data_IF_162499460946
#
_entry.id   IF_162499460946
#
_cell.length_a   1.000
_cell.length_b   1.000
_cell.length_c   1.000
_cell.angle_alpha   90.00
_cell.angle_beta   90.00
_cell.angle_gamma   90.00
#
_symmetry.space_group_name_H-M   'P 1'
#
loop_
_entity.id
_entity.type
_entity.pdbx_description
1 polymer ?
#
# COMPACT_ATOMS: atom_id res chain seq x y z
N UNK A 1 4.52 -14.31 -33.66
CA UNK A 1 3.97 -15.39 -32.63
C UNK A 1 3.79 -14.09 -32.09
N UNK A 2 2.40 -14.62 -31.06
CA UNK A 2 1.81 -13.92 -29.67
C UNK A 2 2.60 -14.44 -28.76
N UNK A 3 3.33 -13.54 -28.23
CA UNK A 3 4.04 -14.04 -26.92
C UNK A 3 3.47 -14.32 -25.87
N UNK A 4 3.91 -15.70 -25.41
CA UNK A 4 3.53 -16.04 -24.60
C UNK A 4 3.39 -15.52 -22.83
N UNK A 5 2.08 -14.86 -22.40
CA UNK A 5 2.06 -14.37 -21.05
C UNK A 5 2.67 -15.22 -20.16
N UNK A 6 3.85 -14.42 -19.28
CA UNK A 6 4.16 -15.52 -18.15
C UNK A 6 4.07 -14.12 -16.98
N UNK A 7 2.71 -15.35 -16.09
CA UNK A 7 2.09 -14.68 -14.61
C UNK A 7 3.46 -14.83 -12.94
N UNK A 8 3.37 -13.99 -12.70
CA UNK A 8 3.76 -14.40 -11.34
C UNK A 8 2.67 -13.53 -9.95
N UNK A 9 1.87 -14.88 -9.35
CA UNK A 9 1.33 -14.85 -8.16
C UNK A 9 2.17 -14.53 -7.16
N UNK A 10 2.29 -13.20 -6.52
CA UNK A 10 3.01 -13.43 -5.49
C UNK A 10 2.29 -12.80 -4.28
N UNK A 11 2.09 -14.05 -3.44
CA UNK A 11 1.32 -13.88 -2.18
C UNK A 11 2.05 -13.51 -0.58
N UNK A 12 1.64 -12.62 -0.41
CA UNK A 12 2.65 -12.41 1.31
C UNK A 12 1.81 -13.06 2.31
N UNK A 13 2.79 -14.09 2.70
CA UNK A 13 2.62 -14.90 4.04
C UNK A 13 3.45 -14.28 4.95
N UNK A 14 2.57 -15.10 6.27
CA UNK A 14 2.76 -15.47 7.76
C UNK A 14 1.53 -15.63 8.67
N UNK A 15 2.13 -16.99 9.41
CA UNK A 15 1.22 -17.90 10.09
C UNK A 15 1.62 -17.79 11.90
N UNK A 16 1.38 -16.24 12.09
CA UNK A 16 2.13 -16.30 13.53
C UNK A 16 1.13 -15.28 14.16
N UNK A 17 -0.43 -15.12 13.59
CA UNK A 17 -1.12 -14.04 14.07
C UNK A 17 -2.45 -15.44 14.80
N UNK A 18 -2.42 -15.00 16.36
CA UNK A 18 -3.53 -15.58 16.89
C UNK A 18 -5.13 -16.23 16.57
N UNK A 19 -5.47 -14.95 15.81
CA UNK A 19 -6.93 -14.96 15.71
C UNK A 19 -7.17 -15.32 13.86
N UNK A 20 -5.80 -15.28 13.31
CA UNK A 20 -6.03 -15.91 11.30
C UNK A 20 -5.34 -17.22 11.52
N UNK A 21 -5.68 -17.82 11.38
CA UNK A 21 -5.49 -19.23 11.14
C UNK A 21 -4.55 -19.30 9.26
N UNK A 22 -3.54 -18.56 8.95
CA UNK A 22 -3.00 -18.43 7.83
C UNK A 22 -2.49 -19.83 6.77
N UNK A 23 -2.06 -20.90 7.52
CA UNK A 23 -1.81 -22.17 7.26
C UNK A 23 -3.02 -22.67 6.82
N UNK A 24 -3.77 -22.81 7.05
CA UNK A 24 -5.24 -23.43 6.98
C UNK A 24 -5.87 -22.69 5.15
N UNK A 25 -5.51 -21.37 5.45
CA UNK A 25 -5.84 -20.40 4.26
C UNK A 25 -4.76 -20.78 3.33
N UNK A 26 -3.84 -21.10 3.48
CA UNK A 26 -3.11 -21.39 2.58
C UNK A 26 -3.15 -22.81 2.13
N UNK A 27 -3.23 -23.42 2.80
CA UNK A 27 -3.68 -25.16 2.55
C UNK A 27 -4.82 -25.14 1.60
N UNK A 28 -5.81 -24.77 1.72
CA UNK A 28 -6.78 -23.99 0.90
C UNK A 28 -6.75 -23.21 -0.98
N UNK A 29 -5.82 -22.71 -0.57
CA UNK A 29 -5.61 -21.18 -1.39
C UNK A 29 -4.72 -22.04 -2.61
N UNK A 30 -3.34 -22.96 -1.84
CA UNK A 30 -2.46 -23.80 -3.11
C UNK A 30 -3.08 -24.68 -4.13
N UNK A 31 -3.75 -25.38 -3.83
CA UNK A 31 -4.51 -26.45 -4.63
C UNK A 31 -5.50 -25.48 -5.44
N UNK A 32 -6.47 -24.53 -4.80
CA UNK A 32 -7.67 -23.70 -5.52
C UNK A 32 -6.91 -22.90 -6.64
N UNK A 33 -5.83 -22.07 -6.02
CA UNK A 33 -5.28 -21.40 -7.55
C UNK A 33 -4.29 -22.21 -8.49
N UNK A 34 -3.81 -23.32 -8.06
CA UNK A 34 -3.04 -23.95 -9.25
C UNK A 34 -4.01 -24.27 -9.97
N UNK A 35 -5.12 -24.99 -9.77
CA UNK A 35 -6.39 -25.57 -10.99
C UNK A 35 -6.94 -24.46 -11.32
N UNK A 36 -7.35 -22.73 -10.46
CA UNK A 36 -7.56 -21.79 -11.34
C UNK A 36 -6.79 -21.60 -12.65
N UNK A 37 -5.77 -21.21 -12.40
CA UNK A 37 -4.43 -20.86 -13.20
C UNK A 37 -4.34 -21.54 -14.03
N UNK A 38 -4.50 -22.93 -14.13
CA UNK A 38 -4.18 -23.96 -15.28
C UNK A 38 -5.35 -23.90 -16.29
N UNK A 39 -6.55 -23.62 -15.69
CA UNK A 39 -7.69 -23.84 -16.05
C UNK A 39 -7.99 -22.17 -16.99
N UNK A 40 -7.32 -21.07 -16.88
CA UNK A 40 -7.16 -20.24 -17.56
C UNK A 40 -5.91 -19.80 -18.12
N UNK A 41 -4.54 -20.21 -18.06
CA UNK A 41 -3.50 -20.18 -19.20
C UNK A 41 -3.53 -20.81 -19.91
N UNK A 42 -4.06 -22.24 -20.02
CA UNK A 42 -3.89 -23.01 -20.42
C UNK A 42 -4.59 -23.03 -22.42
N UNK A 43 -5.87 -22.13 -22.48
CA UNK A 43 -6.71 -21.43 -23.36
C UNK A 43 -5.65 -20.11 -24.09
N UNK A 44 -4.72 -19.87 -23.47
CA UNK A 44 -4.28 -18.79 -23.88
C UNK A 44 -2.33 -18.82 -23.79
N UNK A 45 -2.02 -20.26 -24.36
CA UNK A 45 -0.86 -20.63 -24.19
C UNK A 45 0.33 -19.85 -22.83
N UNK A 46 -0.84 -19.30 -22.08
CA UNK A 46 0.21 -18.44 -20.95
C UNK A 46 0.64 -19.78 -20.05
N UNK A 47 1.54 -19.09 -19.02
CA UNK A 47 2.22 -19.91 -18.14
C UNK A 47 2.12 -19.02 -16.52
N UNK A 48 2.15 -19.60 -15.23
CA UNK A 48 1.94 -18.99 -14.09
C UNK A 48 3.03 -19.88 -13.20
N UNK A 49 3.85 -18.70 -12.37
CA UNK A 49 4.14 -19.57 -10.93
C UNK A 49 3.66 -18.74 -9.84
N UNK A 50 3.00 -19.39 -8.58
CA UNK A 50 2.72 -18.84 -7.43
C UNK A 50 4.25 -18.95 -6.37
N UNK A 51 3.98 -17.96 -6.08
CA UNK A 51 4.63 -17.41 -4.60
C UNK A 51 4.80 -16.86 -3.50
N UNK A 52 4.82 -17.93 -2.89
CA UNK A 52 4.46 -18.18 -1.54
C UNK A 52 5.61 -16.96 -0.60
N UNK A 53 5.79 -16.10 -0.56
CA UNK A 53 6.39 -15.22 0.05
C UNK A 53 6.25 -14.99 1.73
N UNK A 54 7.04 -16.08 2.77
CA UNK A 54 7.17 -15.85 4.02
C UNK A 54 7.81 -15.02 4.64
N UNK A 55 7.15 -14.18 5.01
CA UNK A 55 8.16 -13.27 6.34
C UNK A 55 8.39 -13.91 7.51
N UNK A 56 10.04 -14.26 7.72
CA UNK A 56 10.25 -14.85 8.99
C UNK A 56 9.83 -14.54 10.48
N UNK A 57 10.11 -15.21 11.34
CA UNK A 57 10.24 -14.63 12.74
C UNK A 57 10.84 -13.63 12.89
N UNK A 58 11.33 -12.57 12.80
CA UNK A 58 12.39 -11.27 12.67
C UNK A 58 11.47 -10.40 13.76
N UNK A 59 11.14 -11.00 14.80
CA UNK A 59 10.27 -10.14 15.83
C UNK A 59 9.55 -9.08 15.48
N UNK A 60 8.99 -8.62 14.02
CA UNK A 60 8.56 -7.48 13.70
C UNK A 60 7.05 -8.00 12.77
N UNK A 61 6.44 -7.25 13.43
CA UNK A 61 5.47 -7.16 12.71
C UNK A 61 4.80 -7.11 11.26
N UNK A 62 3.73 -7.86 11.00
CA UNK A 62 3.68 -8.46 9.62
C UNK A 62 3.86 -6.88 8.54
N UNK A 63 5.01 -7.26 7.22
CA UNK A 63 4.65 -6.18 6.70
C UNK A 63 4.53 -6.28 5.28
N UNK A 64 3.41 -6.20 4.89
CA UNK A 64 2.59 -6.92 3.68
C UNK A 64 3.26 -6.22 2.50
N UNK A 65 3.68 -4.90 2.63
CA UNK A 65 4.37 -4.03 0.89
C UNK A 65 5.40 -4.48 0.98
N UNK A 66 6.16 -4.82 1.75
CA UNK A 66 7.91 -4.97 1.68
C UNK A 66 7.71 -6.23 1.66
N UNK A 67 7.39 -7.17 1.58
CA UNK A 67 7.41 -8.57 1.18
C UNK A 67 7.02 -8.69 -0.04
N UNK A 68 5.40 -8.23 -0.34
CA UNK A 68 5.70 -8.34 -2.12
C UNK A 68 6.74 -7.24 -3.19
N UNK A 69 7.23 -6.49 -2.58
CA UNK A 69 8.16 -5.55 -3.24
C UNK A 69 9.43 -6.48 -3.43
N UNK A 70 10.12 -7.57 -2.47
CA UNK A 70 10.84 -8.26 -1.79
C UNK A 70 10.73 -9.60 -3.37
N UNK A 71 9.45 -10.03 -3.15
CA UNK A 71 8.87 -11.06 -4.13
C UNK A 71 8.91 -10.56 -5.79
N UNK A 72 8.32 -9.62 -5.59
CA UNK A 72 8.60 -8.24 -7.01
C UNK A 72 10.10 -8.68 -7.57
N UNK A 73 11.28 -8.16 -6.49
CA UNK A 73 12.66 -7.62 -7.23
C UNK A 73 13.07 -9.33 -7.45
N UNK A 74 12.76 -10.30 -6.63
CA UNK A 74 13.65 -11.57 -6.94
C UNK A 74 12.74 -12.11 -8.50
N UNK A 75 11.60 -11.97 -8.65
CA UNK A 75 11.17 -12.17 -10.19
C UNK A 75 10.83 -11.44 -11.42
N UNK A 76 11.35 -10.37 -11.20
CA UNK A 76 10.88 -9.00 -11.88
C UNK A 76 11.50 -9.26 -13.55
N UNK A 77 12.18 -10.13 -13.47
CA UNK A 77 12.73 -10.27 -14.81
C UNK A 77 12.03 -11.51 -15.85
N UNK A 78 11.41 -12.00 -15.48
CA UNK A 78 10.81 -13.61 -15.66
C UNK A 78 9.73 -13.44 -16.29
N UNK A 79 8.82 -12.61 -15.62
CA UNK A 79 7.37 -12.51 -15.47
C UNK A 79 6.92 -11.43 -16.47
N UNK A 80 6.14 -11.18 -17.19
CA UNK A 80 5.02 -10.02 -18.00
C UNK A 80 4.14 -9.27 -17.17
N UNK A 81 3.64 -10.42 -16.00
CA UNK A 81 2.34 -9.53 -15.17
C UNK A 81 2.96 -10.09 -14.01
N UNK A 82 2.27 -9.29 -13.00
CA UNK A 82 2.74 -9.35 -11.96
C UNK A 82 1.55 -9.18 -10.79
N UNK A 83 0.91 -10.12 -10.15
CA UNK A 83 -0.35 -10.39 -9.23
C UNK A 83 0.17 -10.50 -7.81
N UNK A 84 0.03 -9.19 -7.32
CA UNK A 84 -0.15 -8.47 -5.53
C UNK A 84 -1.84 -9.82 -4.85
N UNK A 85 -1.37 -11.12 -4.17
CA UNK A 85 -2.55 -11.35 -3.95
C UNK A 85 -2.76 -12.03 -2.36
N UNK A 86 -3.96 -11.35 -1.83
CA UNK A 86 -3.69 -11.93 -0.54
C UNK A 86 -4.73 -13.77 -0.76
N UNK A 87 -3.76 -14.24 0.38
CA UNK A 87 -3.93 -15.69 0.65
C UNK A 87 -5.23 -16.28 0.84
N UNK A 88 -6.18 -15.25 1.41
CA UNK A 88 -7.58 -15.70 1.76
C UNK A 88 -8.46 -15.36 0.73
N UNK A 89 -7.86 -14.45 -0.24
CA UNK A 89 -8.91 -14.46 -1.16
C UNK A 89 -8.74 -15.58 -2.37
N UNK A 90 -10.26 -16.03 -2.79
CA UNK A 90 -10.69 -17.33 -3.92
C UNK A 90 -11.49 -16.43 -4.94
N UNK A 91 -10.55 -16.39 -6.18
CA UNK A 91 -11.41 -15.50 -7.15
C UNK A 91 -12.27 -16.87 -8.06
N UNK A 92 -13.62 -16.64 -8.34
CA UNK A 92 -14.35 -17.27 -9.29
C UNK A 92 -13.69 -17.41 -10.46
N UNK A 93 -14.42 -18.14 -11.05
CA UNK A 93 -14.06 -18.66 -12.89
C UNK A 93 -14.63 -17.42 -13.53
N UNK A 94 -15.26 -16.78 -12.97
CA UNK A 94 -16.12 -15.38 -13.80
C UNK A 94 -15.02 -14.17 -13.99
N UNK A 95 -13.08 -14.21 -12.70
CA UNK A 95 -12.72 -13.50 -12.81
C UNK A 95 -11.34 -13.82 -13.90
N UNK A 96 -10.88 -15.19 -14.34
CA UNK A 96 -10.14 -16.25 -14.99
C UNK A 96 -9.13 -14.86 -15.65
N UNK A 97 -10.37 -13.99 -16.77
CA UNK A 97 -9.62 -13.37 -17.74
C UNK A 97 -8.95 -12.45 -17.11
N UNK A 98 -8.89 -11.83 -16.18
CA UNK A 98 -7.96 -10.88 -15.53
C UNK A 98 -6.71 -11.43 -14.43
N UNK A 99 -6.64 -12.69 -14.89
CA UNK A 99 -5.56 -12.96 -14.29
C UNK A 99 -4.55 -13.31 -15.67
N UNK A 100 -5.12 -13.35 -16.84
CA UNK A 100 -4.03 -14.13 -18.16
C UNK A 100 -4.28 -12.44 -19.03
N UNK A 101 -4.83 -11.64 -18.39
CA UNK A 101 -4.52 -10.24 -19.84
C UNK A 101 -4.04 -9.16 -19.02
N UNK A 102 -2.77 -9.27 -19.61
CA UNK A 102 -1.87 -7.55 -19.07
C UNK A 102 -2.36 -6.51 -19.36
N UNK A 103 -2.64 -6.07 -18.16
CA UNK A 103 -3.08 -4.34 -18.24
C UNK A 103 -2.42 -3.47 -18.77
N UNK A 104 -3.00 -2.84 -19.88
CA UNK A 104 -2.05 -1.46 -20.89
C UNK A 104 -2.11 -0.15 -20.25
N UNK A 105 -3.34 -0.01 -19.46
CA UNK A 105 -3.42 1.58 -19.07
C UNK A 105 -3.26 1.83 -17.69
N UNK A 106 -3.34 0.82 -16.58
CA UNK A 106 -2.41 0.87 -15.50
C UNK A 106 -2.99 -0.27 -15.12
N UNK A 107 -2.92 -0.39 -13.28
CA UNK A 107 -3.06 -1.71 -12.89
C UNK A 107 -4.60 -1.60 -12.73
N UNK A 108 -4.39 -3.65 -12.66
CA UNK A 108 -6.07 -4.18 -13.01
C UNK A 108 -6.57 -4.60 -11.61
N UNK A 109 -7.11 -3.78 -10.49
CA UNK A 109 -7.79 -3.88 -9.36
C UNK A 109 -8.67 -5.50 -9.52
N UNK A 110 -8.24 -6.32 -9.60
CA UNK A 110 -9.38 -7.46 -9.59
C UNK A 110 -10.10 -7.31 -8.05
N UNK A 111 -9.50 -7.57 -7.32
CA UNK A 111 -10.54 -7.36 -5.94
C UNK A 111 -10.93 -6.12 -5.54
N UNK A 112 -11.37 -4.83 -6.68
CA UNK A 112 -12.49 -3.90 -6.75
C UNK A 112 -14.08 -4.59 -6.33
N UNK A 113 -14.25 -6.11 -7.09
CA UNK A 113 -16.07 -6.66 -7.06
C UNK A 113 -15.58 -7.23 -5.68
N UNK A 114 -15.08 -7.38 -4.39
CA UNK A 114 -14.98 -7.76 -3.21
C UNK A 114 -16.03 -6.77 -2.45
N UNK A 115 -17.19 -7.11 -2.09
CA UNK A 115 -18.32 -6.69 -1.37
C UNK A 115 -17.23 -6.31 0.27
N UNK A 116 -16.42 -6.74 0.77
CA UNK A 116 -16.06 -6.23 2.18
C UNK A 116 -15.46 -4.89 2.24
N UNK A 117 -15.36 -4.25 1.22
CA UNK A 117 -14.34 -2.69 0.72
C UNK A 117 -15.00 -2.11 -0.05
N UNK A 118 -16.22 -2.28 -0.38
CA UNK A 118 -17.10 -1.78 -1.09
C UNK A 118 -17.57 -0.13 -1.06
N UNK A 119 -17.29 0.30 0.25
CA UNK A 119 -17.58 1.15 0.59
C UNK A 119 -16.59 2.01 0.37
N UNK A 120 -15.29 1.80 0.40
CA UNK A 120 -14.16 2.33 -0.08
C UNK A 120 -13.62 2.73 -1.44
N UNK A 121 -14.28 3.84 -1.90
CA UNK A 121 -13.73 4.43 -3.37
C UNK A 121 -11.95 4.34 -3.30
N UNK A 122 -11.21 4.27 -2.12
CA UNK A 122 -9.72 4.23 -2.62
C UNK A 122 -9.25 2.88 -2.05
N UNK A 123 -10.16 2.19 -1.57
CA UNK A 123 -9.62 0.55 -1.58
C UNK A 123 -8.81 0.36 -2.77
N UNK A 124 -7.67 0.05 -2.68
CA UNK A 124 -6.61 -1.12 -3.29
C UNK A 124 -5.92 -2.22 -3.42
N UNK A 125 -6.67 -2.60 -1.78
CA UNK A 125 -5.76 -3.85 -1.28
C UNK A 125 -6.60 -5.60 -2.17
N UNK A 126 -6.12 -6.64 -1.51
CA UNK A 126 -6.55 -8.02 -2.10
C UNK A 126 -6.00 -8.39 -2.85
N UNK A 127 -6.44 -7.98 -4.61
CA UNK A 127 -5.75 -8.92 -5.60
C UNK A 127 -5.60 -7.41 -6.20
N UNK A 128 -4.55 -6.94 -6.46
CA UNK A 128 -4.11 -6.13 -7.88
C UNK A 128 -2.78 -6.62 -8.61
N UNK A 129 -3.45 -6.45 -9.93
CA UNK A 129 -2.10 -7.24 -11.20
C UNK A 129 -1.35 -5.94 -11.61
N UNK A 130 0.37 -5.47 -11.55
CA UNK A 130 0.94 -5.00 -12.14
C UNK A 130 2.01 -5.52 -13.73
N UNK A 131 1.80 -4.72 -14.91
CA UNK A 131 3.33 -4.98 -15.46
C UNK A 131 3.88 -4.60 -15.11
N UNK A 132 5.40 -5.14 -15.45
CA UNK A 132 6.56 -4.89 -14.71
C UNK A 132 6.74 -2.95 -14.68
N UNK A 133 6.70 -2.31 -15.71
CA UNK A 133 6.96 -1.07 -15.61
C UNK A 133 6.08 -0.33 -15.21
N UNK A 134 4.87 -0.42 -15.09
CA UNK A 134 3.79 0.18 -13.88
C UNK A 134 4.13 -0.29 -12.58
N UNK A 135 4.57 -1.31 -12.30
CA UNK A 135 5.04 -1.32 -10.61
C UNK A 135 6.58 -0.62 -10.19
N UNK A 136 7.42 -0.76 -11.12
CA UNK A 136 8.14 0.46 -10.80
C UNK A 136 8.30 1.67 -11.44
N UNK A 137 7.09 2.21 -12.29
CA UNK A 137 6.79 3.23 -12.59
C UNK A 137 6.40 4.45 -11.21
N UNK A 138 5.67 3.28 -10.23
CA UNK A 138 5.04 3.59 -8.83
C UNK A 138 6.21 3.74 -7.50
N UNK A 139 7.13 2.92 -7.79
CA UNK A 139 8.33 2.60 -7.26
C UNK A 139 8.02 1.44 -6.14
N UNK A 140 7.24 0.60 -6.58
CA UNK A 140 6.45 -0.17 -5.76
C UNK A 140 5.54 0.23 -4.40
N UNK A 141 5.67 -0.87 -3.74
CA UNK A 141 4.65 -0.79 -1.79
C UNK A 141 5.77 0.38 -1.27
N UNK A 142 5.11 0.81 -0.36
CA UNK A 142 5.99 1.47 1.08
C UNK A 142 6.09 0.57 1.72
N UNK A 143 7.94 0.49 1.97
CA UNK A 143 8.69 -0.49 2.56
C UNK A 143 8.37 -0.11 4.79
N UNK A 144 7.79 0.40 4.83
CA UNK A 144 7.69 1.30 6.24
C UNK A 144 6.33 1.32 6.85
N UNK A 145 5.42 0.53 6.61
CA UNK A 145 4.16 -0.08 6.92
C UNK A 145 4.30 -0.97 7.86
N UNK A 146 4.96 -0.86 9.38
CA UNK A 146 4.56 -2.21 9.68
C UNK A 146 3.35 -2.82 10.51
N UNK A 147 2.56 -4.11 10.68
CA UNK A 147 1.48 -4.37 10.81
C UNK A 147 0.01 -3.84 9.43
N UNK A 148 -1.04 -4.09 10.31
CA UNK A 148 -2.37 -3.75 9.42
C UNK A 148 -2.38 -2.64 9.02
N UNK A 149 -2.54 -2.00 7.96
CA UNK A 149 -3.11 -1.12 7.14
C UNK A 149 -2.55 0.47 6.78
N UNK A 150 -2.82 0.85 5.71
CA UNK A 150 -2.40 1.56 4.72
C UNK A 150 -1.53 1.23 4.29
N UNK A 151 -0.63 0.74 3.53
CA UNK A 151 0.58 0.44 2.78
C UNK A 151 -0.54 0.39 1.19
N UNK A 152 -1.68 -0.45 1.18
CA UNK A 152 -2.65 -0.55 -0.28
C UNK A 152 -3.00 1.09 -0.51
N UNK A 153 -3.75 2.33 0.78
CA UNK A 153 -3.43 3.31 0.17
C UNK A 153 -2.70 4.27 -0.01
N UNK A 154 -1.40 4.32 0.18
CA UNK A 154 -0.05 4.19 -0.21
C UNK A 154 0.21 4.36 -1.82
N UNK A 155 0.07 2.57 -1.89
CA UNK A 155 0.22 2.50 -3.41
C UNK A 155 -0.83 3.24 -4.01
N UNK A 156 -2.17 2.96 -3.96
CA UNK A 156 -3.05 4.17 -4.45
C UNK A 156 -2.68 5.07 -4.78
N UNK A 157 -2.12 6.23 -3.82
CA UNK A 157 -1.91 7.09 -3.97
C UNK A 157 -0.94 7.51 -5.06
N UNK A 158 0.49 6.39 -5.25
CA UNK A 158 1.31 6.49 -5.77
C UNK A 158 0.87 6.24 -7.45
N UNK A 159 0.01 5.20 -7.28
CA UNK A 159 -0.45 4.96 -8.96
C UNK A 159 -1.51 6.47 -9.45
N UNK A 160 -2.01 6.79 -8.79
CA UNK A 160 -3.27 7.83 -9.11
C UNK A 160 -1.97 9.34 -9.44
N UNK A 161 -1.03 9.56 -8.80
CA UNK A 161 0.07 10.34 -8.72
C UNK A 161 0.52 10.04 -10.21
N UNK A 162 0.77 9.24 -10.78
CA UNK A 162 1.43 8.51 -11.82
C UNK A 162 0.43 8.80 -13.22
N UNK A 163 -1.07 9.06 -13.02
CA UNK A 163 -1.94 8.85 -13.67
C UNK A 163 -2.01 7.97 -14.59
N UNK A 164 -1.94 6.38 -14.13
CA UNK A 164 -1.86 5.54 -14.53
C UNK A 164 -3.77 5.03 -13.69
N UNK A 165 -4.08 4.53 -15.08
CA UNK A 165 -5.64 4.48 -14.80
C UNK A 165 -6.20 2.81 -14.68
N UNK A 166 -6.67 2.86 -13.03
CA UNK A 166 -7.11 1.63 -12.84
C UNK A 166 -8.15 0.89 -13.54
N UNK A 167 -7.70 -0.17 -13.17
CA UNK A 167 -8.49 -1.36 -14.48
C UNK A 167 -9.41 -1.63 -13.29
N UNK A 168 -10.81 -2.38 -13.54
CA UNK A 168 -11.08 -3.34 -12.67
C UNK A 168 -12.28 -3.99 -13.15
N UNK A 169 -12.74 -5.52 -12.84
CA UNK A 169 -13.87 -6.30 -13.66
C UNK A 169 -14.97 -5.05 -13.18
N UNK A 170 -16.40 -5.37 -13.70
CA UNK A 170 -17.55 -4.40 -13.87
C UNK A 170 -18.23 -5.55 -12.60
N UNK A 171 -17.95 -7.26 -12.45
CA UNK A 171 -18.39 -7.91 -11.56
C UNK A 171 -17.69 -8.88 -11.45
N UNK A 172 -17.91 -9.97 -10.24
CA UNK A 172 -17.32 -11.20 -10.36
C UNK A 172 -17.30 -11.77 -8.62
N UNK A 173 -17.20 -12.67 -8.67
CA UNK A 173 -17.24 -13.32 -6.95
C UNK A 173 -16.05 -13.75 -6.82
N UNK A 174 -15.74 -13.22 -5.22
CA UNK A 174 -14.48 -13.29 -4.18
C UNK A 174 -14.88 -14.06 -2.80
N UNK A 175 -14.28 -15.53 -2.87
CA UNK A 175 -14.85 -15.98 -1.82
C UNK A 175 -13.60 -15.71 -1.09
N UNK A 176 -14.21 -15.15 0.56
CA UNK A 176 -13.20 -14.84 1.43
C UNK A 176 -13.03 -15.51 2.34
N UNK A 177 -12.31 -16.91 3.13
CA UNK A 177 -11.82 -17.49 3.78
C UNK A 177 -11.68 -16.61 5.44
N UNK A 178 -11.68 -15.44 5.62
CA UNK A 178 -11.83 -14.56 6.47
C UNK A 178 -13.07 -15.13 6.85
N UNK A 179 -13.39 -15.92 8.59
CA UNK A 179 -14.25 -16.35 9.00
C UNK A 179 -14.93 -14.99 9.82
N UNK A 180 -13.92 -13.77 10.46
CA UNK A 180 -14.35 -12.79 10.82
C UNK A 180 -15.25 -11.86 9.66
N UNK A 181 -16.10 -10.90 10.69
CA UNK A 181 -17.18 -9.80 9.83
C UNK A 181 -15.93 -8.82 9.45
N UNK A 182 -15.92 -7.96 8.74
CA UNK A 182 -15.20 -6.36 8.74
C UNK A 182 -15.30 -5.87 10.09
N UNK A 183 -16.56 -5.65 10.48
CA UNK A 183 -16.76 -4.94 12.22
C UNK A 183 -15.90 -5.87 13.34
N UNK A 184 -16.01 -6.90 13.22
CA UNK A 184 -15.00 -8.09 13.83
C UNK A 184 -14.02 -7.93 14.33
N UNK A 185 -13.54 -8.24 12.82
CA UNK A 185 -12.19 -7.74 12.70
C UNK A 185 -11.24 -6.40 12.91
N UNK A 186 -12.03 -5.06 12.51
CA UNK A 186 -12.01 -4.02 13.08
C UNK A 186 -12.25 -4.00 15.00
N UNK A 187 -12.81 -4.82 15.11
CA UNK A 187 -12.66 -4.56 17.22
C UNK A 187 -11.72 -5.07 17.48
N UNK A 188 -11.28 -6.91 16.80
CA UNK A 188 -9.78 -7.08 17.19
C UNK A 188 -8.27 -6.14 17.00
N UNK A 189 -8.73 -5.44 16.03
CA UNK A 189 -7.42 -4.71 15.54
C UNK A 189 -7.38 -3.39 16.51
N UNK A 190 -8.58 -2.98 16.75
CA UNK A 190 -8.38 -1.65 17.55
C UNK A 190 -7.69 -2.23 19.27
N UNK A 191 -7.70 -3.22 19.66
CA UNK A 191 -7.46 -3.72 20.66
C UNK A 191 -5.97 -4.58 20.56
N UNK A 192 -5.32 -4.54 19.09
CA UNK A 192 -4.24 -5.80 18.59
C UNK A 192 -3.17 -4.64 18.73
N UNK A 193 -1.87 -5.76 18.96
CA UNK A 193 -0.36 -4.95 18.87
C UNK A 193 -0.30 -4.84 17.23
N UNK A 194 -0.97 -5.54 16.33
CA UNK A 194 -0.44 -5.91 15.11
C UNK A 194 -1.06 -5.18 13.83
N UNK A 195 -1.54 -3.72 14.39
CA UNK A 195 -1.84 -2.62 13.70
C UNK A 195 -0.51 -1.42 13.33
N UNK A 196 -0.59 -1.20 12.02
CA UNK A 196 0.16 -0.02 12.25
C UNK A 196 -0.33 1.46 12.91
N UNK A 197 0.40 1.44 14.00
CA UNK A 197 -0.29 2.37 14.71
C UNK A 197 0.30 3.86 14.33
N UNK A 198 0.89 4.09 13.13
CA UNK A 198 1.88 5.63 12.73
C UNK A 198 0.86 5.69 11.39
N UNK A 199 0.22 5.20 10.79
CA UNK A 199 -0.54 4.87 9.35
C UNK A 199 -0.90 6.16 8.80
N UNK A 200 -1.76 6.99 9.80
CA UNK A 200 -1.93 8.66 9.23
C UNK A 200 -0.60 9.63 8.90
N UNK A 201 0.51 9.19 9.94
CA UNK A 201 1.78 10.28 10.28
C UNK A 201 2.27 9.87 8.66
N UNK A 202 2.32 8.38 8.58
CA UNK A 202 3.57 7.72 6.96
C UNK A 202 2.07 8.14 5.48
N UNK A 203 1.38 8.06 5.80
CA UNK A 203 0.26 8.40 4.69
C UNK A 203 0.40 9.79 4.24
N UNK A 204 0.74 11.08 5.16
CA UNK A 204 0.76 12.32 5.58
C UNK A 204 2.68 12.89 4.97
N UNK A 205 3.40 12.17 5.35
CA UNK A 205 5.22 11.89 5.05
C UNK A 205 4.83 11.27 3.33
N UNK A 206 4.47 10.60 2.91
CA UNK A 206 4.79 9.38 1.51
C UNK A 206 4.27 10.40 0.52
N UNK A 207 3.07 11.30 0.59
CA UNK A 207 2.86 12.58 0.13
C UNK A 207 4.13 13.37 -0.66
N UNK A 208 5.18 13.16 0.04
CA UNK A 208 6.17 14.02 -0.94
C UNK A 208 7.28 12.92 -0.67
N UNK A 209 7.48 12.08 0.21
CA UNK A 209 8.51 10.82 0.28
C UNK A 209 8.89 9.59 -0.27
N UNK A 210 7.37 9.45 -1.48
CA UNK A 210 7.19 7.73 -1.62
C UNK A 210 7.99 7.53 -2.62
N UNK A 211 8.63 8.52 -3.80
CA UNK A 211 10.23 8.03 -4.53
C UNK A 211 10.89 7.70 -3.79
N UNK A 212 11.60 8.27 -2.33
CA UNK A 212 12.68 7.36 -1.88
C UNK A 212 12.13 6.27 -1.01
N UNK A 213 11.07 5.74 -1.22
CA UNK A 213 11.09 4.95 -0.27
C UNK A 213 9.98 3.89 -1.08
N UNK A 214 10.44 2.43 -1.39
CA UNK A 214 9.81 1.39 -1.83
C UNK A 214 10.86 0.87 -2.46
N UNK A 215 10.40 0.35 -3.96
CA UNK A 215 11.90 -0.36 -4.46
C UNK A 215 13.50 0.40 -4.26
N UNK A 216 13.14 1.36 -4.36
CA UNK A 216 14.88 2.03 -4.45
C UNK A 216 15.42 2.05 -3.46
N UNK A 217 15.13 1.72 -2.24
CA UNK A 217 15.19 1.89 -0.95
C UNK A 217 14.66 0.26 -0.55
N UNK A 218 14.66 -0.84 -1.23
CA UNK A 218 14.52 -2.13 -0.47
C UNK A 218 15.49 -3.04 -0.03
N UNK A 219 15.55 -3.21 1.05
CA UNK A 219 16.45 -4.61 1.53
C UNK A 219 15.52 -5.66 2.08
N UNK A 220 16.24 -6.52 1.92
CA UNK A 220 15.83 -8.09 2.90
C UNK A 220 16.62 -9.37 2.24
N UNK A 221 16.92 -9.55 3.60
CA UNK A 221 17.88 -11.08 3.03
C UNK A 221 16.91 -12.39 3.33
N UNK A 222 17.22 -13.40 1.91
CA UNK A 222 16.52 -14.51 1.56
C UNK A 222 17.03 -15.36 2.32
N UNK A 223 16.28 -16.49 3.03
CA UNK A 223 16.95 -17.23 3.93
C UNK A 223 16.45 -18.95 3.60
N UNK A 224 15.34 -19.17 2.23
CA UNK A 224 15.18 -20.24 2.00
C UNK A 224 14.37 -20.47 0.83
N UNK A 225 13.79 -21.61 0.61
CA UNK A 225 12.99 -21.70 -0.54
C UNK A 225 12.41 -23.26 -0.36
N UNK A 226 11.40 -23.88 -0.34
CA UNK A 226 10.30 -24.56 -0.51
C UNK A 226 9.87 -24.87 -1.70
N UNK A 227 9.85 -25.77 -2.69
CA UNK A 227 9.23 -26.26 -3.77
C UNK A 227 7.34 -27.08 -2.77
N UNK A 228 6.58 -25.97 -3.05
CA UNK A 228 5.12 -26.81 -2.44
C UNK A 228 4.65 -28.11 -3.46
N UNK A 229 4.69 -27.46 -4.90
CA UNK A 229 4.75 -28.30 -6.07
C UNK A 229 4.77 -28.04 -7.20
N UNK A 230 5.17 -27.98 -8.80
CA UNK A 230 5.45 -27.87 -9.84
C UNK A 230 5.18 -26.50 -10.07
N UNK A 231 4.04 -25.44 -9.83
CA UNK A 231 3.99 -24.56 -9.45
C UNK A 231 3.92 -23.10 -8.92
N UNK A 232 4.62 -23.78 -7.62
CA UNK A 232 4.39 -23.36 -6.28
C UNK A 232 5.28 -23.45 -5.54
N UNK A 233 6.16 -22.16 -5.53
CA UNK A 233 7.04 -22.11 -4.09
C UNK A 233 7.18 -20.99 -2.91
N UNK A 234 7.15 -21.67 -1.78
CA UNK A 234 7.68 -20.46 -0.52
C UNK A 234 8.92 -20.24 -0.41
N UNK A 235 9.16 -18.66 -0.41
CA UNK A 235 10.57 -18.68 0.14
C UNK A 235 10.20 -17.36 1.31
N UNK A 236 11.31 -18.34 2.14
CA UNK A 236 11.26 -17.61 3.32
C UNK A 236 12.41 -16.21 3.44
N UNK A 237 12.15 -15.16 3.68
CA UNK A 237 12.06 -13.77 3.62
C UNK A 237 12.28 -13.14 5.16
N UNK A 238 14.01 -12.41 5.70
CA UNK A 238 13.79 -11.94 6.69
C UNK A 238 14.19 -10.34 6.39
N UNK A 239 12.93 -9.33 6.71
CA UNK A 239 12.80 -8.03 6.56
C UNK A 239 13.41 -7.30 7.59
N UNK A 240 14.38 -6.54 7.12
CA UNK A 240 15.46 -5.57 8.19
C UNK A 240 14.50 -4.20 8.04
N UNK A 241 14.80 -3.03 8.92
CA UNK A 241 14.78 -2.16 9.44
C UNK A 241 15.44 -1.18 7.44
N UNK A 242 14.80 -0.21 7.18
CA UNK A 242 15.28 0.94 6.60
C UNK A 242 15.97 2.17 6.76
N UNK A 243 16.27 2.32 8.55
CA UNK A 243 16.86 3.68 8.90
C UNK A 243 15.63 4.74 9.03
N UNK A 244 14.36 4.43 9.27
CA UNK A 244 13.40 5.25 9.18
C UNK A 244 12.77 5.54 10.62
N UNK A 245 11.94 6.36 10.81
CA UNK A 245 11.87 6.96 12.38
C UNK A 245 10.39 5.53 12.07
N UNK A 246 9.94 5.77 11.85
CA UNK A 246 8.44 4.42 11.95
C UNK A 246 9.10 3.29 12.16
N UNK A 247 10.37 2.23 12.30
CA UNK A 247 11.63 1.08 12.27
C UNK A 247 11.36 0.88 13.69
N UNK A 248 11.50 1.94 14.79
CA UNK A 248 10.57 2.06 15.90
C UNK A 248 9.48 1.55 16.72
N UNK A 249 8.68 1.59 15.56
CA UNK A 249 7.16 1.22 15.83
C UNK A 249 6.73 -0.45 14.72
N UNK A 250 7.89 -0.84 14.37
CA UNK A 250 7.55 -2.26 13.81
C UNK A 250 7.98 -3.33 14.88
N UNK A 251 8.26 -3.27 16.31
CA UNK A 251 8.74 -4.30 17.10
C UNK A 251 7.10 -5.50 17.77
N UNK A 252 7.19 -6.92 17.65
CA UNK A 252 6.10 -6.98 18.37
C UNK A 252 6.45 -7.18 19.96
N UNK A 253 7.71 -7.10 20.58
CA UNK A 253 7.77 -6.72 21.90
C UNK A 253 7.09 -5.48 22.30
N UNK A 254 6.45 -5.10 23.17
CA UNK A 254 6.41 -3.68 23.65
C UNK A 254 8.25 -3.56 23.63
N UNK A 255 7.65 -1.78 23.49
CA UNK A 255 9.65 -1.68 24.24
C UNK A 255 9.22 -1.77 25.46
N UNK A 256 10.64 -2.51 26.25
CA UNK A 256 11.15 -2.75 27.16
C UNK A 256 11.54 -1.07 27.73
N UNK A 257 10.29 -0.45 28.04
CA UNK A 257 11.11 1.28 28.22
C UNK A 257 12.04 1.11 28.81
N UNK A 258 13.66 1.39 28.28
CA UNK A 258 14.69 1.60 28.90
C UNK A 258 14.14 2.48 30.07
N UNK A 259 14.56 2.13 31.45
CA UNK A 259 14.51 3.47 32.74
C UNK A 259 14.77 4.44 32.12
N UNK A 260 13.40 5.50 31.71
CA UNK A 260 13.16 6.20 31.48
C UNK A 260 13.06 7.44 32.31
N UNK A 261 13.69 7.88 33.79
CA UNK A 261 13.42 8.78 34.89
C UNK A 261 12.44 10.12 34.24
N UNK A 262 11.27 9.93 34.31
CA UNK A 262 10.27 11.15 33.42
C UNK A 262 10.12 12.36 34.80
N UNK A 263 11.48 12.24 35.70
CA UNK A 263 11.75 13.49 36.35
C UNK A 263 12.72 15.06 35.47
N UNK A 264 12.98 14.48 34.39
CA UNK A 264 13.23 15.78 33.29
C UNK A 264 12.44 16.32 32.67
N UNK A 265 11.04 16.09 32.70
CA UNK A 265 10.18 16.69 31.87
C UNK A 265 9.12 17.90 32.73
N UNK A 266 9.16 18.30 33.70
CA UNK A 266 8.44 18.95 34.82
C UNK A 266 9.58 20.13 35.02
N UNK A 267 10.14 20.71 34.33
CA UNK A 267 9.83 22.57 34.34
C UNK A 267 9.59 23.12 33.15
N UNK A 268 8.05 23.71 33.69
CA UNK A 268 7.48 24.37 33.00
C UNK A 268 7.91 25.42 34.40
N UNK A 269 8.73 26.38 34.20
CA UNK A 269 9.08 27.64 34.75
C UNK A 269 7.80 28.07 34.16
N UNK A 270 6.92 28.94 34.84
CA UNK A 270 6.45 30.48 34.78
C UNK A 270 7.21 31.39 34.91
N UNK A 271 7.34 32.66 33.73
CA UNK A 271 7.65 33.61 34.44
C UNK A 271 6.95 34.26 35.22
N UNK A 272 7.29 34.61 35.99
CA UNK A 272 6.72 36.23 36.92
C UNK A 272 6.88 37.66 36.41
N UNK A 273 6.27 38.57 36.36
CA UNK A 273 6.24 39.59 36.24
C UNK A 273 5.83 40.37 35.01
N UNK A 274 4.18 40.99 34.86
CA UNK A 274 4.60 41.97 34.40
C UNK A 274 3.67 43.24 35.63
N UNK A 275 4.68 44.34 35.57
CA UNK A 275 3.83 45.30 37.01
C UNK A 275 3.60 46.25 35.57
N UNK A 276 2.83 47.36 36.86
CA UNK A 276 1.91 47.89 36.03
C UNK A 276 2.18 49.21 34.87
N UNK A 277 1.57 49.82 34.07
CA UNK A 277 1.46 50.62 32.68
C UNK A 277 1.80 51.62 33.43
N UNK A 278 2.52 52.54 32.78
CA UNK A 278 2.42 54.23 33.07
C UNK A 278 2.72 54.63 31.37
N UNK A 279 1.95 55.36 31.06
CA UNK A 279 2.45 56.82 29.77
C UNK A 279 1.55 56.37 28.86
N UNK A 280 0.09 57.39 28.69
CA UNK A 280 -0.07 58.51 27.94
C UNK A 280 -0.70 58.53 26.44
N UNK A 281 -1.86 58.84 26.13
CA UNK A 281 -2.87 59.12 25.03
C UNK A 281 -2.28 59.93 23.79
N UNK A 282 -2.46 60.40 22.95
CA UNK A 282 -3.35 61.03 22.50
C UNK A 282 -4.22 60.59 21.67
N UNK A 283 -5.91 60.94 21.46
CA UNK A 283 -6.34 61.80 19.68
C UNK A 283 -6.93 60.95 18.71
N UNK A 284 -8.59 61.21 19.29
CA UNK A 284 -9.80 60.79 18.65
C UNK A 284 -10.08 61.88 17.11
N UNK A 285 -10.56 61.54 15.79
CA UNK A 285 -10.81 60.83 14.86
C UNK A 285 -11.27 61.68 13.69
N UNK A 286 -11.93 61.27 12.01
CA UNK A 286 -13.00 61.44 11.79
C UNK A 286 -11.90 62.14 10.47
N UNK A 287 -13.51 61.67 9.31
CA UNK A 287 -13.95 62.56 7.90
C UNK A 287 -13.08 61.79 6.44
N UNK A 288 -13.72 61.03 5.95
CA UNK A 288 -14.02 61.27 4.98
C UNK A 288 -13.24 61.03 3.88
N UNK A 289 -14.05 60.72 2.72
CA UNK A 289 -15.23 59.96 1.69
C UNK A 289 -14.58 59.47 0.81
N UNK A 290 -16.70 59.08 -0.61
CA UNK A 290 -16.15 58.46 -1.54
C UNK A 290 -15.96 59.29 -2.18
N UNK A 291 -15.79 58.56 -3.64
CA UNK A 291 -16.56 57.94 -4.81
C UNK A 291 -15.38 57.83 -6.15
N UNK A 292 -15.86 56.95 -6.69
CA UNK A 292 -16.35 56.84 -8.00
C UNK A 292 -15.67 57.82 -9.07
N UNK A 293 -15.13 56.60 -10.22
CA UNK A 293 -15.49 56.52 -11.57
C UNK A 293 -14.36 55.73 -12.19
N UNK A 294 -14.80 55.01 -13.07
CA UNK A 294 -14.76 54.41 -14.76
C UNK A 294 -13.79 54.71 -15.79
N UNK A 295 -13.67 54.06 -16.41
CA UNK A 295 -13.19 53.94 -17.89
C UNK A 295 -12.06 53.95 -18.55
N UNK A 296 -11.48 53.35 -19.37
CA UNK A 296 -11.83 53.03 -20.91
C UNK A 296 -10.90 51.79 -21.59
N UNK A 297 -11.54 51.20 -22.50
CA UNK A 297 -10.79 50.11 -23.13
C UNK A 297 -10.32 51.17 -24.48
N UNK A 298 -9.26 50.71 -24.67
CA UNK A 298 -8.81 50.58 -26.48
C UNK A 298 -7.85 49.64 -27.11
N UNK A 299 -7.52 48.65 -27.25
CA UNK A 299 -7.94 48.05 -28.73
C UNK A 299 -6.54 48.01 -29.96
N UNK A 300 -6.21 46.63 -30.04
CA UNK A 300 -5.89 46.52 -31.78
C UNK A 300 -4.51 45.98 -31.81
N UNK A 301 -3.63 45.53 -31.81
CA UNK A 301 -4.29 44.61 -33.67
C UNK A 301 -3.21 43.17 -33.71
N UNK A 302 -3.55 41.90 -33.68
CA UNK A 302 -3.68 41.08 -34.71
C UNK A 302 -2.71 40.73 -35.95
N UNK A 303 -2.34 39.89 -36.33
CA UNK A 303 -1.49 39.37 -37.24
C UNK A 303 -0.36 38.11 -36.86
N UNK A 304 -0.96 36.97 -37.17
CA UNK A 304 -0.51 35.94 -38.34
C UNK A 304 0.61 36.12 -39.13
N UNK A 305 1.37 34.87 -39.74
CA UNK A 305 0.87 33.91 -39.90
C UNK A 305 2.50 32.81 -40.97
N UNK A 306 2.12 31.38 -40.71
CA UNK A 306 2.94 30.42 -41.27
C UNK A 306 4.49 30.33 -40.35
N UNK A 307 4.98 29.43 -41.02
CA UNK A 307 4.46 27.78 -41.94
C UNK A 307 4.76 26.67 -40.85
#
# INVERSE_FOLDING_TARGET
MQDSTRVAVLVPFRDNHPAQKRQVHLDEFVPYMTQFLQRHCAPKSASFHIFILEQSLDGRKFNRGKLLNAGFDMARNDYDMYIFHDVDLLPGDDLGEFYVTVPHLGPMHVARVWERYSESSTYFGGIVAFTRQQFIKVNGFPNNFWGWGGEDNELYSRVVHKKLAIQAPSSGTIRDLEDLSLEGKLKVLRTSKWKCTVKHDLLKEHHRTWKKNGLKNLYYEYVDADAINEYCTKITITLGPNGHWSDSRSSLEQPTAPDQDLSSYLVLTVPDTATEEDVISPHEPTHDSCEVETSNAVKGDNIQVSK
#
